data_IF_087857084134
#
_entry.id   IF_087857084134
#
_cell.length_a   1.000
_cell.length_b   1.000
_cell.length_c   1.000
_cell.angle_alpha   90.00
_cell.angle_beta   90.00
_cell.angle_gamma   90.00
#
_symmetry.space_group_name_H-M   'P 1'
#
loop_
_entity.id
_entity.type
_entity.pdbx_description
1 polymer ?
#
# COMPACT_ATOMS: atom_id res chain seq x y z
N UNK A 1 19.38 20.38 39.60
CA UNK A 1 19.43 20.98 38.42
C UNK A 1 19.24 19.75 37.18
N UNK A 2 18.85 18.69 37.67
CA UNK A 2 19.46 17.60 36.44
C UNK A 2 18.42 16.85 36.15
N UNK A 3 17.18 17.22 37.28
CA UNK A 3 15.79 16.00 36.35
C UNK A 3 15.21 16.58 35.52
N UNK A 4 15.25 18.22 35.00
CA UNK A 4 14.77 18.49 34.00
C UNK A 4 14.93 17.79 32.64
N UNK A 5 16.18 17.62 32.44
CA UNK A 5 16.92 16.10 31.02
C UNK A 5 16.10 15.13 31.18
N UNK A 6 15.81 14.70 32.29
CA UNK A 6 15.64 13.70 32.35
C UNK A 6 13.77 13.27 32.41
N UNK A 7 12.98 14.58 32.93
CA UNK A 7 11.73 14.26 32.37
C UNK A 7 11.51 14.72 31.59
N UNK A 8 12.14 15.92 30.60
CA UNK A 8 11.81 15.94 29.18
C UNK A 8 12.55 14.86 28.21
N UNK A 9 13.65 13.66 28.86
CA UNK A 9 13.79 12.28 27.58
C UNK A 9 11.99 11.53 28.50
N UNK A 10 11.28 11.40 29.01
CA UNK A 10 10.67 11.03 29.68
C UNK A 10 9.15 10.68 28.95
N UNK A 11 8.95 12.72 28.94
CA UNK A 11 7.63 12.81 28.27
C UNK A 11 7.78 12.65 26.72
N UNK A 12 9.17 12.69 26.23
CA UNK A 12 9.56 12.61 24.70
C UNK A 12 9.17 11.14 24.40
N UNK A 13 9.43 10.23 25.52
CA UNK A 13 9.49 8.55 25.22
C UNK A 13 7.61 8.20 25.42
N UNK A 14 7.33 9.09 26.44
CA UNK A 14 5.97 8.40 26.18
C UNK A 14 4.82 9.08 24.85
N UNK A 15 5.41 10.14 24.33
CA UNK A 15 4.74 10.72 23.22
C UNK A 15 4.99 9.77 22.12
N UNK A 16 6.42 9.18 22.33
CA UNK A 16 6.55 8.17 20.95
C UNK A 16 5.48 6.78 21.15
N UNK A 17 5.63 6.66 21.97
CA UNK A 17 4.86 5.27 23.05
C UNK A 17 3.78 5.16 22.25
N UNK A 18 2.97 6.44 22.53
CA UNK A 18 1.36 7.02 22.53
C UNK A 18 1.37 6.77 20.43
N UNK A 19 1.97 7.67 20.52
CA UNK A 19 1.97 7.51 18.40
C UNK A 19 1.96 5.75 17.95
N UNK A 20 3.03 5.14 18.77
CA UNK A 20 3.11 4.17 17.99
C UNK A 20 2.04 2.98 18.47
N UNK A 21 1.55 3.04 19.52
CA UNK A 21 0.46 2.59 20.21
C UNK A 21 -1.14 2.44 19.58
N UNK A 22 -1.36 3.81 19.25
CA UNK A 22 -2.54 4.67 18.48
C UNK A 22 -2.53 3.90 17.14
N UNK A 23 -1.57 3.14 16.65
CA UNK A 23 -1.28 2.68 15.49
C UNK A 23 -1.67 3.40 13.69
N UNK A 24 -1.55 4.50 13.96
CA UNK A 24 -2.29 5.30 12.98
C UNK A 24 -1.42 4.83 11.44
N UNK A 25 0.09 4.98 11.40
CA UNK A 25 0.67 4.55 10.50
C UNK A 25 0.28 3.57 9.89
N UNK A 26 0.42 2.03 10.67
CA UNK A 26 -0.30 0.67 10.40
C UNK A 26 -1.58 0.11 9.58
N UNK A 27 -2.48 1.34 10.26
CA UNK A 27 -4.00 1.19 9.64
C UNK A 27 -4.10 2.14 8.36
N UNK A 28 -3.12 3.36 8.82
CA UNK A 28 -3.12 4.14 6.93
C UNK A 28 -2.45 3.61 5.77
N UNK A 29 -1.56 2.32 6.22
CA UNK A 29 -0.80 1.86 5.54
C UNK A 29 -1.44 0.71 4.75
N UNK A 30 -2.41 -0.58 5.44
CA UNK A 30 -3.44 -0.86 5.29
C UNK A 30 -4.38 -0.73 4.55
N UNK A 31 -5.08 0.53 4.99
CA UNK A 31 -5.76 1.06 4.48
C UNK A 31 -5.44 2.08 2.27
N UNK A 32 -4.62 2.19 2.72
CA UNK A 32 -4.20 2.42 1.13
C UNK A 32 -3.93 1.16 0.50
N UNK A 33 -3.05 0.34 1.39
CA UNK A 33 -2.87 -1.10 -0.32
C UNK A 33 -4.10 -1.80 -0.41
N UNK A 34 -5.50 -1.55 0.62
CA UNK A 34 -6.21 -1.89 0.30
C UNK A 34 -7.44 -1.30 -1.35
N UNK A 35 -6.74 -0.17 -0.88
CA UNK A 35 -7.59 0.77 -2.35
C UNK A 35 -6.86 0.50 -3.05
N UNK A 36 -5.00 0.46 -3.46
CA UNK A 36 -4.72 0.38 -4.80
C UNK A 36 -5.07 -0.94 -5.34
N UNK A 37 -5.54 -2.22 -4.33
CA UNK A 37 -5.70 -3.89 -4.70
C UNK A 37 -7.24 -3.11 -5.42
N UNK A 38 -8.14 -2.68 -4.75
CA UNK A 38 -9.49 -2.33 -5.47
C UNK A 38 -8.89 -1.67 -6.96
N UNK A 39 -8.41 -0.89 -6.99
CA UNK A 39 -8.10 0.28 -8.32
C UNK A 39 -7.55 -0.16 -9.65
N UNK A 40 -6.97 -1.79 -8.85
CA UNK A 40 -5.99 -2.68 -10.16
C UNK A 40 -7.06 -3.62 -10.56
N UNK A 41 -7.89 -4.31 -9.75
CA UNK A 41 -8.99 -4.89 -9.89
C UNK A 41 -10.33 -4.24 -11.00
N UNK A 42 -10.22 -3.45 -10.59
CA UNK A 42 -11.20 -2.11 -11.43
C UNK A 42 -11.23 -2.09 -13.19
N UNK A 43 -9.54 -1.78 -13.26
CA UNK A 43 -8.57 -1.86 -14.29
C UNK A 43 -8.89 -2.79 -14.63
N UNK A 44 -8.31 -3.94 -14.40
CA UNK A 44 -8.42 -5.33 -14.89
C UNK A 44 -9.50 -5.75 -15.94
N UNK A 45 -10.54 -5.66 -15.05
CA UNK A 45 -12.26 -5.69 -15.03
C UNK A 45 -12.24 -5.14 -16.40
N UNK A 46 -11.96 -3.71 -16.50
CA UNK A 46 -12.19 -3.02 -17.58
C UNK A 46 -11.63 -3.04 -18.64
N UNK A 47 -10.15 -3.38 -18.85
CA UNK A 47 -9.71 -4.26 -19.48
C UNK A 47 -10.09 -5.71 -20.55
N UNK A 48 -11.10 -6.75 -19.56
CA UNK A 48 -11.43 -7.57 -20.15
C UNK A 48 -12.78 -7.76 -20.52
N UNK A 49 -13.26 -6.47 -20.40
CA UNK A 49 -14.65 -6.10 -21.25
C UNK A 49 -14.28 -5.50 -22.79
N UNK A 50 -13.05 -4.31 -22.79
CA UNK A 50 -12.54 -3.96 -23.69
C UNK A 50 -12.02 -4.41 -24.92
N UNK A 51 -11.18 -6.24 -24.24
CA UNK A 51 -10.99 -7.32 -25.07
C UNK A 51 -12.48 -8.01 -25.61
N UNK A 52 -13.45 -8.17 -25.21
CA UNK A 52 -14.57 -8.72 -25.66
C UNK A 52 -15.05 -8.45 -26.19
N UNK A 53 -15.32 -6.84 -26.34
CA UNK A 53 -16.00 -6.07 -27.41
C UNK A 53 -15.12 -5.93 -28.89
N UNK A 54 -13.97 -6.25 -28.79
CA UNK A 54 -12.89 -6.02 -30.28
C UNK A 54 -13.25 -6.92 -31.15
N UNK A 55 -12.94 -8.43 -30.97
CA UNK A 55 -13.08 -9.39 -31.57
C UNK A 55 -13.86 -11.14 -31.40
N UNK A 56 -14.88 -10.81 -30.80
CA UNK A 56 -15.63 -11.87 -30.22
C UNK A 56 -14.95 -13.32 -29.31
N UNK A 57 -13.37 -13.37 -29.33
CA UNK A 57 -12.54 -13.79 -28.69
C UNK A 57 -11.79 -13.47 -27.70
N UNK A 58 -12.14 -12.97 -26.08
CA UNK A 58 -11.65 -12.79 -25.24
C UNK A 58 -10.48 -14.02 -24.60
N UNK A 59 -9.16 -13.72 -24.98
CA UNK A 59 -8.41 -14.73 -24.47
C UNK A 59 -7.56 -13.44 -23.13
N UNK A 60 -8.13 -14.22 -22.04
CA UNK A 60 -6.87 -13.56 -20.80
C UNK A 60 -5.40 -14.32 -20.70
N UNK A 61 -4.64 -14.13 -20.76
CA UNK A 61 -2.84 -14.82 -20.18
C UNK A 61 -2.67 -14.13 -19.69
N UNK A 62 -1.95 -14.39 -18.22
CA UNK A 62 -1.04 -14.05 -16.74
C UNK A 62 -0.09 -12.92 -17.64
N UNK A 63 -0.07 -12.04 -17.11
CA UNK A 63 0.60 -10.76 -17.18
C UNK A 63 1.72 -11.33 -16.67
N UNK A 64 3.11 -12.05 -17.08
CA UNK A 64 4.26 -12.43 -17.10
C UNK A 64 5.03 -11.45 -17.28
N UNK A 65 5.84 -10.44 -16.10
CA UNK A 65 6.77 -10.16 -16.15
C UNK A 65 8.26 -10.51 -16.59
N UNK A 66 8.70 -11.41 -18.19
CA UNK A 66 9.83 -11.60 -18.29
C UNK A 66 10.71 -10.59 -17.97
N UNK A 67 12.18 -11.28 -17.36
CA UNK A 67 13.40 -10.01 -16.60
C UNK A 67 14.04 -9.84 -18.05
N UNK A 68 13.88 -8.37 -18.28
CA UNK A 68 14.86 -8.24 -19.37
C UNK A 68 16.18 -8.41 -19.37
N UNK A 69 16.59 -9.66 -20.04
CA UNK A 69 18.26 -10.10 -19.95
C UNK A 69 18.77 -8.38 -20.54
N UNK A 70 19.56 -8.07 -19.78
CA UNK A 70 20.19 -6.75 -20.36
C UNK A 70 21.40 -7.88 -21.22
N UNK A 71 21.92 -6.64 -22.04
CA UNK A 71 22.77 -7.29 -23.40
C UNK A 71 24.23 -7.84 -22.82
#
# INVERSE_FOLDING_TARGET
MTDLKFEECLTRLEQIVGALEAGNVFEEGIGLARRCARYLEDAERRIELLAKDGSGTATTRPFSVEPEEEP
#
